data_IF_977227082816
#
_entry.id   IF_977227082816
#
_cell.length_a   1.000
_cell.length_b   1.000
_cell.length_c   1.000
_cell.angle_alpha   90.00
_cell.angle_beta   90.00
_cell.angle_gamma   90.00
#
_symmetry.space_group_name_H-M   'P 1'
#
loop_
_entity.id
_entity.type
_entity.pdbx_description
1 polymer ?
#
# COMPACT_ATOMS: atom_id res chain seq x y z
N UNK A 1 -11.92 -4.34 -16.47
CA UNK A 1 -10.76 -4.27 -17.38
C UNK A 1 -10.29 -5.78 -17.90
N UNK A 2 -10.51 -5.46 -19.21
CA UNK A 2 -9.93 -7.15 -19.97
C UNK A 2 -8.33 -6.96 -20.20
N UNK A 3 -8.21 -7.87 -19.29
CA UNK A 3 -6.40 -8.38 -19.40
C UNK A 3 -6.25 -8.98 -20.30
N UNK A 4 -6.43 -9.30 -21.71
CA UNK A 4 -5.98 -9.96 -22.70
C UNK A 4 -4.30 -9.86 -23.13
N UNK A 5 -3.85 -10.73 -23.66
CA UNK A 5 -2.54 -11.18 -23.50
C UNK A 5 -1.75 -10.06 -24.24
N UNK A 6 -2.23 -9.23 -25.65
CA UNK A 6 -2.11 -7.90 -25.96
C UNK A 6 -1.61 -6.78 -24.73
N UNK A 7 -2.54 -6.96 -24.07
CA UNK A 7 -2.90 -5.61 -23.08
C UNK A 7 -1.67 -5.86 -22.26
N UNK A 8 -1.81 -6.84 -21.31
CA UNK A 8 -0.63 -7.05 -20.21
C UNK A 8 0.85 -7.08 -21.57
N UNK A 9 1.13 -7.61 -22.50
CA UNK A 9 2.27 -7.45 -22.75
C UNK A 9 3.02 -5.82 -23.15
N UNK A 10 1.98 -5.34 -23.44
CA UNK A 10 1.98 -3.67 -23.87
C UNK A 10 2.21 -2.87 -21.85
N UNK A 11 1.97 -3.46 -21.35
CA UNK A 11 1.81 -2.84 -19.66
C UNK A 11 3.54 -3.20 -19.34
N UNK A 12 3.39 -4.86 -19.74
CA UNK A 12 4.68 -5.38 -18.94
C UNK A 12 6.20 -4.48 -19.91
N UNK A 13 5.76 -4.16 -21.18
CA UNK A 13 6.84 -3.28 -22.00
C UNK A 13 6.78 -1.85 -21.59
N UNK A 14 5.65 -1.26 -21.27
CA UNK A 14 5.45 0.15 -21.07
C UNK A 14 5.61 0.39 -19.44
N UNK A 15 5.10 -0.08 -18.90
CA UNK A 15 4.16 0.34 -17.27
C UNK A 15 5.45 0.14 -16.38
N UNK A 16 6.16 1.08 -15.73
CA UNK A 16 6.99 1.32 -15.15
C UNK A 16 7.52 0.76 -13.81
N UNK A 17 6.49 0.64 -13.09
CA UNK A 17 6.39 -0.71 -11.98
C UNK A 17 6.55 -1.96 -12.68
N UNK A 18 5.61 -2.61 -13.81
CA UNK A 18 6.32 -3.77 -14.44
C UNK A 18 7.92 -3.83 -14.66
N UNK A 19 8.43 -2.78 -15.60
CA UNK A 19 9.43 -2.81 -16.29
C UNK A 19 10.60 -3.06 -14.68
N UNK A 20 10.34 -2.27 -13.68
CA UNK A 20 11.04 -2.33 -12.29
C UNK A 20 11.26 -3.91 -11.81
N UNK A 21 10.17 -4.39 -11.65
CA UNK A 21 10.13 -5.89 -11.81
C UNK A 21 10.54 -6.75 -12.03
N UNK A 22 11.09 -6.30 -13.69
CA UNK A 22 11.69 -7.47 -14.99
C UNK A 22 13.02 -6.89 -14.72
N UNK A 23 13.73 -5.79 -14.04
CA UNK A 23 14.60 -5.75 -14.16
C UNK A 23 16.12 -7.04 -13.28
N UNK A 24 16.82 -6.89 -14.00
CA UNK A 24 17.63 -7.98 -13.37
C UNK A 24 18.70 -7.13 -12.54
N UNK A 25 18.35 -5.79 -12.30
CA UNK A 25 18.94 -5.28 -10.86
C UNK A 25 17.51 -4.37 -10.56
N UNK A 26 16.32 -5.15 -10.74
CA UNK A 26 15.22 -4.42 -9.79
C UNK A 26 15.91 -4.97 -7.89
N UNK A 27 16.78 -5.98 -7.37
CA UNK A 27 16.93 -6.14 -6.07
C UNK A 27 17.72 -4.80 -5.52
N UNK A 28 18.77 -4.17 -6.49
CA UNK A 28 19.25 -2.74 -5.74
C UNK A 28 18.69 -1.57 -5.95
N UNK A 29 17.62 -1.33 -7.06
CA UNK A 29 16.67 -0.26 -7.26
C UNK A 29 15.65 -0.49 -5.93
N UNK A 30 15.19 -1.29 -5.56
CA UNK A 30 14.11 -1.93 -4.80
C UNK A 30 14.65 -1.69 -2.86
N UNK A 31 15.81 -2.09 -2.92
CA UNK A 31 16.26 -1.85 -1.36
C UNK A 31 16.78 -0.55 -1.49
N UNK A 32 17.23 0.16 -2.49
CA UNK A 32 18.10 1.97 -2.35
C UNK A 32 16.84 2.47 -2.55
N UNK A 33 15.47 2.67 -2.75
CA UNK A 33 14.72 3.70 -3.42
C UNK A 33 13.88 3.01 -1.80
N UNK A 34 13.62 2.22 -1.47
CA UNK A 34 12.94 1.90 -0.25
C UNK A 34 13.79 2.40 1.15
N UNK A 35 14.78 2.25 0.81
CA UNK A 35 15.60 2.82 2.33
C UNK A 35 15.59 4.91 1.84
N UNK A 36 15.77 4.98 1.27
CA UNK A 36 15.75 6.68 0.96
C UNK A 36 14.49 7.27 1.07
N UNK A 37 13.49 6.96 0.29
CA UNK A 37 12.23 7.49 0.17
C UNK A 37 10.91 6.78 1.06
N UNK A 38 11.25 5.63 0.52
CA UNK A 38 9.83 5.22 1.28
C UNK A 38 9.80 4.78 3.19
N UNK A 39 11.07 4.22 3.39
CA UNK A 39 11.13 4.19 4.90
C UNK A 39 11.01 5.81 5.70
N UNK A 40 12.33 6.38 5.41
CA UNK A 40 12.02 7.46 6.30
C UNK A 40 11.14 8.73 5.57
N UNK A 41 10.02 8.31 4.95
CA UNK A 41 8.99 9.23 4.02
C UNK A 41 9.28 10.41 3.72
N UNK A 42 10.51 10.44 2.75
CA UNK A 42 11.23 11.75 2.33
C UNK A 42 10.74 11.81 1.13
N UNK A 43 9.86 12.70 0.23
CA UNK A 43 9.10 12.79 -0.89
C UNK A 43 10.17 13.40 -1.90
N UNK A 44 11.14 14.45 -2.23
CA UNK A 44 11.67 14.94 -2.91
C UNK A 44 13.37 14.83 -2.10
N UNK A 45 14.89 14.32 -2.69
CA UNK A 45 15.79 14.69 -2.50
C UNK A 45 17.17 15.38 -3.13
N UNK A 46 17.64 15.94 -3.10
CA UNK A 46 18.59 16.73 -4.39
C UNK A 46 19.60 16.18 -4.99
N UNK A 47 20.28 15.82 -5.66
CA UNK A 47 20.74 15.00 -6.31
C UNK A 47 22.31 14.50 -6.08
N UNK A 48 23.18 15.38 -5.33
CA UNK A 48 24.02 15.55 -4.38
C UNK A 48 24.01 14.74 -3.52
N UNK A 49 23.18 14.58 -2.74
CA UNK A 49 22.55 13.55 -1.14
C UNK A 49 22.02 12.65 -1.99
N UNK A 50 21.26 12.28 -2.88
CA UNK A 50 20.97 11.07 -3.44
C UNK A 50 22.22 10.27 -4.29
N UNK A 51 23.08 10.50 -4.79
CA UNK A 51 23.69 10.35 -5.69
C UNK A 51 25.05 9.98 -4.64
N UNK A 52 25.26 10.57 -3.79
CA UNK A 52 26.38 10.01 -2.65
C UNK A 52 25.85 8.69 -2.08
N UNK A 53 24.47 8.95 -1.38
CA UNK A 53 23.73 7.55 -0.53
C UNK A 53 23.68 6.53 -1.38
N UNK A 54 23.57 6.56 -2.77
CA UNK A 54 23.87 5.20 -4.06
C UNK A 54 25.27 5.03 -4.08
N UNK A 55 25.82 5.52 -4.18
CA UNK A 55 27.68 5.31 -3.90
C UNK A 55 28.26 4.22 -3.54
N UNK A 56 27.67 4.79 -1.62
CA UNK A 56 28.16 4.44 -0.41
C UNK A 56 27.31 2.87 -0.77
N UNK A 57 26.36 2.73 -1.53
CA UNK A 57 25.57 1.13 -1.74
C UNK A 57 26.38 0.45 -2.66
N UNK A 58 26.42 0.88 -3.80
CA UNK A 58 27.03 0.54 -5.05
C UNK A 58 28.33 -0.01 -4.29
N UNK A 59 29.72 0.63 -3.47
CA UNK A 59 30.40 0.64 -2.69
C UNK A 59 30.72 -0.86 -1.95
N UNK A 60 29.75 -0.98 -1.00
CA UNK A 60 29.29 -1.88 -0.14
C UNK A 60 28.89 -3.26 -0.86
N UNK A 61 28.19 -2.94 -2.31
CA UNK A 61 27.83 -3.83 -3.25
C UNK A 61 29.22 -4.81 -3.77
N UNK A 62 29.73 -3.59 -4.64
CA UNK A 62 31.00 -4.14 -4.61
C UNK A 62 32.24 -4.96 -4.01
N UNK A 63 31.98 -4.51 -3.21
CA UNK A 63 33.24 -5.08 -1.92
C UNK A 63 32.75 -6.41 -1.14
N UNK A 64 31.27 -6.83 -1.83
CA UNK A 64 30.78 -7.76 -1.17
C UNK A 64 31.02 -9.28 -1.91
N UNK A 65 30.39 -8.32 -3.67
CA UNK A 65 29.87 -9.54 -4.95
C UNK A 65 31.14 -9.23 -5.67
N UNK A 66 31.71 -8.35 -5.84
CA UNK A 66 33.11 -8.03 -6.63
C UNK A 66 32.94 -7.06 -7.26
N UNK A 67 34.25 -6.37 -7.95
CA UNK A 67 34.55 -5.20 -8.52
C UNK A 67 33.39 -4.78 -9.56
N UNK A 68 33.74 -6.02 -10.53
CA UNK A 68 32.76 -5.94 -11.84
C UNK A 68 31.10 -6.09 -11.62
N UNK A 69 30.38 -5.92 -10.62
CA UNK A 69 28.84 -5.98 -10.02
C UNK A 69 28.59 -4.36 -10.16
N UNK A 70 27.64 -3.90 -10.86
CA UNK A 70 27.25 -2.86 -10.72
C UNK A 70 28.17 -1.60 -11.71
N UNK A 71 28.56 -1.86 -12.92
CA UNK A 71 29.77 -1.03 -12.77
C UNK A 71 29.66 0.77 -13.10
N UNK A 72 28.35 0.79 -13.41
CA UNK A 72 27.97 2.49 -13.88
C UNK A 72 28.39 3.36 -12.38
N UNK A 73 28.79 4.67 -12.29
CA UNK A 73 28.07 5.67 -11.43
C UNK A 73 27.21 5.78 -10.93
N UNK A 74 26.92 5.97 -9.35
CA UNK A 74 25.55 6.45 -8.90
C UNK A 74 24.83 7.08 -10.09
N UNK A 75 25.18 8.45 -10.29
CA UNK A 75 24.71 9.56 -11.07
C UNK A 75 24.34 8.89 -12.67
N UNK A 76 24.88 8.11 -13.18
CA UNK A 76 24.57 7.30 -14.43
C UNK A 76 23.15 6.49 -13.53
N UNK A 77 23.43 5.78 -13.02
CA UNK A 77 22.37 4.88 -12.69
C UNK A 77 20.92 5.60 -11.94
N UNK A 78 21.11 6.86 -11.29
CA UNK A 78 19.77 7.69 -11.39
C UNK A 78 19.27 8.56 -12.54
N UNK A 79 20.60 8.91 -13.31
CA UNK A 79 19.86 9.30 -14.54
C UNK A 79 18.94 8.49 -15.11
N UNK A 80 19.32 6.86 -15.50
CA UNK A 80 18.69 6.13 -16.30
C UNK A 80 17.50 5.69 -15.74
N UNK A 81 17.72 5.38 -14.14
CA UNK A 81 16.10 5.25 -13.16
C UNK A 81 15.39 6.72 -13.59
N UNK A 82 15.45 7.79 -14.09
CA UNK A 82 15.08 8.87 -14.39
C UNK A 82 14.68 8.94 -15.73
N UNK A 83 15.23 7.79 -16.29
CA UNK A 83 15.01 8.33 -17.74
C UNK A 83 13.44 7.78 -18.17
N UNK A 84 12.70 8.88 -19.79
CA UNK A 84 11.40 7.82 -19.73
C UNK A 84 11.41 6.60 -20.03
N UNK A 85 12.40 5.92 -20.42
CA UNK A 85 12.63 4.44 -20.52
C UNK A 85 12.18 3.50 -19.43
N UNK A 86 12.38 4.14 -18.18
CA UNK A 86 12.16 3.42 -16.83
C UNK A 86 11.03 4.00 -16.31
N UNK A 87 11.48 5.69 -16.04
CA UNK A 87 10.40 6.70 -15.06
C UNK A 87 10.37 6.03 -14.03
N UNK A 88 11.26 5.51 -13.60
CA UNK A 88 11.40 5.09 -11.26
C UNK A 88 11.48 6.42 -11.05
N UNK A 89 11.98 6.62 -11.31
CA UNK A 89 12.40 8.45 -10.70
C UNK A 89 12.14 9.42 -11.40
N UNK A 90 11.66 10.67 -10.95
CA UNK A 90 11.74 11.75 -11.61
C UNK A 90 12.62 13.03 -11.37
N UNK A 91 13.23 13.64 -12.62
CA UNK A 91 14.25 15.15 -12.22
C UNK A 91 14.03 15.99 -12.62
N UNK A 92 13.76 16.76 -11.71
CA UNK A 92 13.36 18.32 -11.46
C UNK A 92 14.09 19.23 -11.42
N UNK A 93 13.80 20.37 -11.48
CA UNK A 93 14.81 21.78 -11.07
C UNK A 93 13.33 22.55 -10.14
N UNK A 94 13.77 22.57 -8.97
CA UNK A 94 13.00 23.52 -8.26
C UNK A 94 13.43 24.90 -8.41
N UNK A 95 12.35 26.19 -8.24
CA UNK A 95 12.37 27.50 -8.62
C UNK A 95 13.64 28.02 -7.47
N UNK A 96 14.45 28.62 -7.66
CA UNK A 96 15.59 29.41 -7.03
C UNK A 96 16.04 28.13 -6.94
N UNK A 97 16.54 27.33 -7.47
CA UNK A 97 18.39 26.66 -7.47
C UNK A 97 18.29 25.60 -8.98
N UNK A 98 19.98 26.22 -8.93
CA UNK A 98 19.90 25.26 -9.85
C UNK A 98 20.67 23.96 -9.49
N UNK A 99 20.35 23.28 -8.90
CA UNK A 99 20.61 21.84 -8.23
C UNK A 99 18.84 21.26 -8.57
N UNK A 100 19.71 19.92 -9.46
CA UNK A 100 18.35 19.05 -9.76
C UNK A 100 18.11 18.15 -8.83
N UNK A 101 16.52 17.80 -8.41
CA UNK A 101 16.09 17.00 -7.21
C UNK A 101 15.21 15.73 -8.32
N UNK A 102 15.17 14.45 -7.18
CA UNK A 102 14.31 13.57 -7.68
C UNK A 102 13.59 13.28 -6.56
N UNK A 103 12.22 13.27 -7.21
CA UNK A 103 10.93 12.15 -6.50
C UNK A 103 11.05 10.47 -7.01
N UNK A 104 10.24 9.70 -6.17
CA UNK A 104 10.13 8.68 -6.48
C UNK A 104 8.54 8.94 -7.58
N UNK A 105 8.82 8.07 -8.28
CA UNK A 105 7.43 7.48 -9.05
C UNK A 105 6.39 6.85 -8.55
N UNK A 106 5.03 7.31 -8.33
CA UNK A 106 3.97 6.70 -7.86
C UNK A 106 4.25 5.00 -8.36
N UNK A 107 4.11 4.61 -9.74
CA UNK A 107 4.56 3.32 -10.00
C UNK A 107 5.54 2.71 -9.51
N UNK A 108 6.86 3.23 -9.43
CA UNK A 108 7.51 2.72 -8.69
C UNK A 108 7.67 2.42 -6.80
N UNK A 109 6.91 3.28 -6.54
CA UNK A 109 6.32 3.23 -4.92
C UNK A 109 5.27 1.83 -5.02
N UNK A 110 4.18 2.03 -5.65
CA UNK A 110 3.24 0.65 -5.98
C UNK A 110 4.34 -0.77 -6.12
N UNK A 111 5.34 -0.50 -6.81
CA UNK A 111 6.10 -1.95 -7.14
C UNK A 111 6.49 -2.15 -5.81
N UNK A 112 7.53 -1.14 -5.04
CA UNK A 112 8.36 -1.75 -3.77
C UNK A 112 7.32 -2.40 -2.62
N UNK A 113 5.77 -1.43 -2.91
CA UNK A 113 5.30 -1.91 -1.41
C UNK A 113 4.69 -3.20 -1.70
N UNK A 114 4.34 -3.68 -3.34
CA UNK A 114 4.04 -4.92 -3.56
C UNK A 114 5.50 -6.18 -3.09
N UNK A 115 6.11 -5.47 -3.79
CA UNK A 115 7.86 -6.33 -2.98
C UNK A 115 8.04 -6.33 -1.23
N UNK A 116 7.14 -5.60 -0.30
CA UNK A 116 6.91 -5.82 0.69
C UNK A 116 6.10 -6.86 0.93
N UNK A 117 5.09 -6.62 0.47
CA UNK A 117 4.19 -7.54 0.76
C UNK A 117 4.53 -9.15 0.50
N UNK A 118 5.47 -9.61 -0.32
CA UNK A 118 6.66 -10.90 -0.42
C UNK A 118 6.69 -11.25 0.81
N UNK A 119 7.00 -10.48 1.43
CA UNK A 119 8.16 -11.05 2.74
C UNK A 119 7.32 -10.92 4.49
N UNK A 120 6.64 -10.07 4.01
CA UNK A 120 4.66 -9.85 5.22
C UNK A 120 4.32 -11.77 5.38
N UNK A 121 4.91 -12.53 5.83
CA UNK A 121 4.33 -13.29 6.35
C UNK A 121 3.03 -13.57 5.91
N UNK A 122 1.80 -13.89 5.60
CA UNK A 122 0.91 -14.24 4.95
C UNK A 122 0.40 -14.92 6.67
N UNK A 123 0.35 -13.96 7.16
CA UNK A 123 -1.08 -14.01 8.99
C UNK A 123 -2.43 -14.14 8.65
N UNK A 124 -2.31 -14.90 7.47
CA UNK A 124 -4.25 -15.54 7.02
C UNK A 124 -4.48 -16.13 8.33
N UNK A 125 -4.06 -16.01 9.63
CA UNK A 125 -4.00 -16.23 10.32
C UNK A 125 -4.68 -15.35 11.62
N UNK A 126 -5.08 -14.03 11.24
CA UNK A 126 -5.82 -12.83 11.91
C UNK A 126 -6.80 -12.66 11.63
N UNK A 127 -7.36 -12.89 10.03
CA UNK A 127 -9.16 -12.76 9.63
C UNK A 127 -9.28 -13.88 10.26
N UNK A 128 -9.42 -15.30 10.53
CA UNK A 128 -9.89 -16.44 11.12
C UNK A 128 -9.69 -16.25 12.58
N UNK A 129 -9.04 -15.16 13.17
CA UNK A 129 -8.67 -15.24 14.63
C UNK A 129 -9.45 -14.17 14.69
N UNK A 130 -9.26 -13.27 14.64
CA UNK A 130 -10.44 -12.09 14.65
C UNK A 130 -12.08 -12.10 14.41
N UNK A 131 -12.53 -12.79 13.66
CA UNK A 131 -13.81 -13.39 13.39
C UNK A 131 -13.90 -14.36 15.19
N UNK A 132 -13.16 -15.39 15.15
CA UNK A 132 -13.24 -16.28 16.00
C UNK A 132 -13.29 -15.46 17.24
N UNK A 133 -12.32 -14.11 17.67
CA UNK A 133 -12.21 -13.27 18.85
C UNK A 133 -13.42 -12.74 19.27
N UNK A 134 -14.26 -12.39 17.76
CA UNK A 134 -15.47 -11.37 17.71
C UNK A 134 -16.45 -12.46 18.35
N UNK A 135 -16.57 -13.75 17.78
CA UNK A 135 -17.54 -14.69 17.87
C UNK A 135 -17.58 -15.36 19.21
N UNK A 136 -16.25 -15.22 19.86
CA UNK A 136 -16.33 -15.87 21.65
C UNK A 136 -16.68 -14.27 22.17
N UNK A 137 -15.82 -13.52 21.81
CA UNK A 137 -16.27 -12.17 22.46
C UNK A 137 -18.10 -11.48 22.64
N UNK A 138 -18.55 -12.04 21.99
CA UNK A 138 -19.80 -12.00 21.20
C UNK A 138 -20.84 -13.14 22.24
N UNK A 139 -20.39 -14.27 22.18
CA UNK A 139 -20.32 -15.47 23.28
C UNK A 139 -20.16 -15.54 24.57
N UNK A 140 -19.37 -14.42 25.37
CA UNK A 140 -18.94 -14.50 26.76
C UNK A 140 -19.66 -12.86 26.84
N UNK A 141 -19.78 -12.03 26.23
CA UNK A 141 -21.21 -10.95 25.91
C UNK A 141 -22.37 -11.35 26.19
N UNK A 142 -22.79 -12.68 25.50
CA UNK A 142 -24.38 -12.79 25.60
C UNK A 142 -24.45 -14.30 26.49
N UNK A 143 -23.36 -14.63 27.02
CA UNK A 143 -23.26 -15.67 27.99
C UNK A 143 -22.67 -15.14 29.05
N UNK A 144 -22.24 -14.18 29.28
CA UNK A 144 -21.62 -13.62 30.65
C UNK A 144 -22.42 -12.38 31.31
N UNK A 145 -23.19 -11.70 30.75
CA UNK A 145 -24.27 -10.58 31.22
C UNK A 145 -25.09 -10.65 32.09
N UNK A 146 -24.31 -10.72 33.30
CA UNK A 146 -25.00 -9.79 34.33
C UNK A 146 -26.33 -9.50 34.02
N UNK A 147 -27.40 -10.09 35.22
CA UNK A 147 -28.71 -9.17 35.87
C UNK A 147 -29.55 -8.46 34.84
N UNK A 148 -30.86 -8.99 34.65
CA UNK A 148 -31.81 -8.62 33.56
C UNK A 148 -32.25 -6.54 33.21
N UNK A 149 -31.39 -6.25 34.62
CA UNK A 149 -31.77 -4.61 34.54
C UNK A 149 -30.75 -4.06 33.59
N UNK A 150 -29.20 -4.32 33.58
CA UNK A 150 -28.70 -4.04 33.17
C UNK A 150 -28.50 -4.04 31.32
N UNK A 151 -29.69 -4.98 31.01
CA UNK A 151 -29.83 -5.20 29.55
C UNK A 151 -31.14 -4.34 29.20
N UNK A 152 -31.89 -4.35 30.00
CA UNK A 152 -33.09 -3.33 30.41
C UNK A 152 -31.77 -1.92 29.96
N UNK A 153 -31.00 -1.30 30.57
CA UNK A 153 -31.10 -0.10 30.47
C UNK A 153 -30.07 -0.27 29.21
N UNK A 154 -29.69 -0.81 28.41
CA UNK A 154 -29.14 -0.82 27.56
C UNK A 154 -29.79 -0.40 26.32
N UNK A 155 -31.01 -1.36 26.64
CA UNK A 155 -32.09 -1.02 25.62
C UNK A 155 -32.71 0.00 25.49
N UNK A 156 -32.96 0.46 26.44
CA UNK A 156 -33.55 1.77 27.12
C UNK A 156 -32.77 3.37 25.95
N UNK A 157 -31.28 2.81 26.59
CA UNK A 157 -30.54 3.80 25.91
C UNK A 157 -30.95 3.82 23.99
N UNK A 158 -30.51 2.66 23.75
CA UNK A 158 -30.35 2.21 22.20
C UNK A 158 -32.33 2.80 21.56
N UNK A 159 -33.06 2.38 22.44
CA UNK A 159 -34.30 2.97 22.02
C UNK A 159 -34.16 4.44 22.09
N UNK A 160 -33.75 5.19 23.04
CA UNK A 160 -33.84 6.36 22.96
C UNK A 160 -32.75 7.12 21.89
N UNK A 161 -32.03 6.34 21.76
CA UNK A 161 -30.89 6.88 20.66
C UNK A 161 -31.20 6.71 19.02
N UNK A 162 -32.36 5.86 18.84
CA UNK A 162 -33.47 5.15 17.58
C UNK A 162 -34.60 6.69 17.33
N UNK A 163 -35.25 6.71 18.72
CA UNK A 163 -36.29 8.02 18.69
C UNK A 163 -35.73 9.37 18.63
N UNK A 164 -34.63 9.64 18.83
CA UNK A 164 -33.87 10.48 18.37
C UNK A 164 -33.88 10.67 17.11
N UNK A 165 -33.03 9.69 16.08
CA UNK A 165 -33.34 9.08 14.80
C UNK A 165 -34.23 9.19 13.86
N UNK A 166 -35.51 9.39 14.50
CA UNK A 166 -36.75 9.11 14.16
C UNK A 166 -37.67 10.49 14.28
N UNK A 167 -36.90 11.00 15.28
CA UNK A 167 -37.48 12.51 15.31
C UNK A 167 -36.42 13.58 14.38
N UNK A 168 -35.45 13.44 14.15
CA UNK A 168 -34.55 14.01 13.09
C UNK A 168 -35.17 13.73 11.74
N UNK A 169 -35.27 12.45 11.23
CA UNK A 169 -35.78 12.35 10.07
C UNK A 169 -37.82 13.31 9.93
N UNK A 170 -38.61 12.57 10.94
CA UNK A 170 -39.78 13.36 10.82
C UNK A 170 -39.97 14.49 10.81
N UNK A 171 -38.63 15.57 11.24
CA UNK A 171 -38.17 16.82 11.39
C UNK A 171 -37.83 17.50 9.69
N UNK A 172 -37.83 16.41 8.99
CA UNK A 172 -37.28 16.71 7.17
C UNK A 172 -35.90 16.48 7.38
N UNK A 173 -34.78 16.08 8.25
CA UNK A 173 -33.43 16.00 8.64
C UNK A 173 -33.64 14.59 8.06
N UNK A 174 -33.16 14.14 6.70
CA UNK A 174 -32.96 12.78 6.34
C UNK A 174 -31.12 13.05 6.08
N UNK A 175 -30.48 12.20 6.77
CA UNK A 175 -28.91 12.13 6.58
C UNK A 175 -29.48 11.07 5.87
N UNK A 176 -29.29 11.39 4.09
CA UNK A 176 -28.96 10.57 3.00
C UNK A 176 -27.24 10.55 2.62
N UNK A 177 -26.88 10.03 2.91
CA UNK A 177 -25.62 9.49 2.04
C UNK A 177 -25.45 10.02 0.80
N UNK A 178 -25.03 11.00 0.97
CA UNK A 178 -24.73 11.91 -1.00
C UNK A 178 -23.88 10.42 -2.01
N UNK A 179 -24.16 10.83 -3.13
CA UNK A 179 -23.80 9.53 -4.43
C UNK A 179 -22.16 9.66 -3.83
N UNK A 180 -20.94 10.38 -3.72
CA UNK A 180 -20.13 10.67 -2.91
C UNK A 180 -19.62 9.62 -2.14
N UNK A 181 -20.13 9.45 -1.31
CA UNK A 181 -19.87 8.56 0.24
C UNK A 181 -20.83 6.99 -0.35
N UNK A 182 -21.74 6.92 -0.97
CA UNK A 182 -22.37 5.85 -1.24
C UNK A 182 -21.29 4.63 -2.34
N UNK A 183 -20.81 5.98 -3.38
CA UNK A 183 -19.27 5.38 -3.97
C UNK A 183 -18.55 4.75 -3.48
N UNK A 184 -17.51 5.50 -2.67
CA UNK A 184 -16.33 5.26 -1.67
C UNK A 184 -17.03 4.07 -0.69
N UNK A 185 -17.91 4.06 -0.35
CA UNK A 185 -18.41 2.51 0.31
C UNK A 185 -18.37 1.93 -0.08
N UNK A 186 -18.69 1.69 -1.34
CA UNK A 186 -18.80 0.51 -2.73
C UNK A 186 -17.71 0.00 -2.77
N UNK A 187 -16.52 1.19 -2.98
CA UNK A 187 -15.11 0.98 -3.71
C UNK A 187 -14.72 0.18 -2.39
N UNK A 188 -15.11 0.68 -1.06
CA UNK A 188 -13.95 -0.30 0.13
C UNK A 188 -14.64 -1.20 0.38
N UNK A 189 -15.63 -1.47 0.34
CA UNK A 189 -16.41 -3.03 0.08
C UNK A 189 -16.24 -4.13 -0.60
N UNK A 190 -15.64 -3.62 -1.94
CA UNK A 190 -15.44 -4.67 -3.23
C UNK A 190 -13.65 -4.85 -3.21
N UNK A 191 -13.40 -3.50 -2.31
CA UNK A 191 -11.82 -4.31 -1.82
C UNK A 191 -11.88 -5.23 -1.22
N UNK A 192 -12.13 -4.94 -0.11
CA UNK A 192 -12.68 -5.77 1.04
C UNK A 192 -12.76 -7.33 0.81
N UNK A 193 -13.67 -7.27 0.09
CA UNK A 193 -14.32 -9.04 -0.87
C UNK A 193 -13.65 -9.63 -1.45
N UNK A 194 -12.78 -8.70 -2.53
CA UNK A 194 -11.57 -8.69 -2.94
C UNK A 194 -10.24 -9.48 -2.31
N UNK A 195 -9.63 -8.66 -1.04
CA UNK A 195 -8.79 -9.28 -0.26
C UNK A 195 -9.10 -10.53 0.08
N UNK A 196 -10.54 -10.98 0.78
CA UNK A 196 -10.77 -12.00 1.82
C UNK A 196 -10.89 -12.97 0.48
N UNK A 197 -11.37 -12.89 -0.62
CA UNK A 197 -11.44 -14.07 -1.82
C UNK A 197 -9.90 -14.41 -2.42
N UNK A 198 -8.55 -13.65 -2.31
CA UNK A 198 -7.38 -13.61 -2.23
C UNK A 198 -6.51 -14.69 -0.97
N UNK A 199 -7.30 -14.31 0.07
CA UNK A 199 -7.02 -14.69 1.45
C UNK A 199 -7.42 -16.38 1.54
N UNK A 200 -8.67 -16.62 0.71
CA UNK A 200 -8.81 -18.13 1.06
C UNK A 200 -8.08 -19.00 -0.52
N UNK A 201 -7.37 -18.32 -1.47
CA UNK A 201 -6.85 -19.11 -2.19
C UNK A 201 -5.36 -19.27 -1.54
N UNK A 202 -4.99 -18.26 -0.51
CA UNK A 202 -3.78 -18.64 0.35
C UNK A 202 -3.46 -19.57 1.25
N UNK A 203 -4.71 -19.64 1.67
CA UNK A 203 -5.28 -20.93 2.41
C UNK A 203 -5.11 -22.00 1.63
N UNK A 204 -5.66 -22.64 0.59
CA UNK A 204 -5.36 -23.31 -0.24
C UNK A 204 -4.47 -23.67 -0.54
N UNK A 205 -3.32 -23.12 -0.75
CA UNK A 205 -2.18 -23.40 -0.96
C UNK A 205 -0.88 -23.93 0.47
N UNK A 206 -1.18 -23.23 1.12
CA UNK A 206 -0.61 -23.52 2.62
C UNK A 206 -1.08 -24.80 3.03
N UNK A 207 -2.16 -25.53 2.86
CA UNK A 207 -2.89 -26.80 3.60
C UNK A 207 -2.20 -27.80 2.20
#
# INVERSE_FOLDING_TARGET
>A
MNFDFATLDLLRQSHPAWRLLRSDHAPLVASFLQRVFIMPNVRVMAQADLAESLEDELFAMRESLGSDVFPKSALEYLNDWASTEKGWLRKFYVQGSDEPYFDLSPPTEKAITWLATLTQRSFVGTESRLLTLFELLKQMSEGSESGPQTRVAELHKRRDEIDREIEQILSGDIPLLDNTALKDRFQQITQLARELLSDFREVEHNF
#
